data_IF_697226911546
#
_entry.id   IF_697226911546
#
_cell.length_a   1.000
_cell.length_b   1.000
_cell.length_c   1.000
_cell.angle_alpha   90.00
_cell.angle_beta   90.00
_cell.angle_gamma   90.00
#
_symmetry.space_group_name_H-M   'P 1'
#
loop_
_entity.id
_entity.type
_entity.pdbx_description
1 polymer ?
#
# COMPACT_ATOMS: atom_id res chain seq x y z
N UNK A 1 -6.84 33.38 18.33
CA UNK A 1 -8.24 32.97 18.54
C UNK A 1 -8.10 31.51 18.85
N UNK A 2 -9.07 30.97 19.55
CA UNK A 2 -8.85 29.92 20.54
C UNK A 2 -9.13 28.11 19.58
N UNK A 3 -8.74 27.46 19.87
CA UNK A 3 -8.63 25.85 19.86
C UNK A 3 -9.97 25.25 19.69
N UNK A 4 -10.02 24.11 18.35
CA UNK A 4 -10.90 23.41 18.49
C UNK A 4 -10.38 22.12 19.18
N UNK A 5 -10.20 21.73 20.43
CA UNK A 5 -10.30 20.36 21.02
C UNK A 5 -11.29 19.71 20.37
N UNK A 6 -10.98 18.63 19.71
CA UNK A 6 -12.16 17.70 19.22
C UNK A 6 -12.47 17.40 20.31
N UNK A 7 -14.19 16.92 20.86
CA UNK A 7 -13.95 16.24 22.27
C UNK A 7 -13.58 14.69 22.26
N UNK A 8 -12.52 14.18 23.02
CA UNK A 8 -12.41 12.76 22.90
C UNK A 8 -13.56 12.38 23.72
N UNK A 9 -14.27 11.50 22.59
CA UNK A 9 -15.15 10.19 23.59
C UNK A 9 -14.14 9.46 24.32
N UNK A 10 -14.94 9.64 25.32
CA UNK A 10 -14.34 8.37 26.11
C UNK A 10 -14.56 6.66 25.68
N UNK A 11 -13.35 5.78 25.60
CA UNK A 11 -13.41 4.60 25.42
C UNK A 11 -13.93 4.17 25.68
N UNK A 12 -15.33 3.28 25.05
CA UNK A 12 -16.54 2.19 25.40
C UNK A 12 -15.60 1.29 27.07
N UNK A 13 -14.49 1.06 27.01
CA UNK A 13 -14.21 0.19 28.48
C UNK A 13 -14.26 1.69 29.63
N UNK A 14 -13.90 2.76 29.03
CA UNK A 14 -14.26 4.04 30.20
C UNK A 14 -15.24 4.34 30.42
N UNK A 15 -16.11 4.12 29.52
CA UNK A 15 -17.64 4.45 29.57
C UNK A 15 -18.54 3.38 30.23
N UNK A 16 -17.70 2.26 30.17
CA UNK A 16 -18.29 1.04 31.36
C UNK A 16 -17.85 1.31 32.59
N UNK A 17 -16.91 1.39 32.73
CA UNK A 17 -16.22 2.00 34.43
C UNK A 17 -17.15 3.03 35.46
N UNK A 18 -17.37 3.74 33.84
CA UNK A 18 -18.33 5.52 34.81
C UNK A 18 -19.86 4.74 35.25
N UNK A 19 -19.97 3.93 34.19
CA UNK A 19 -21.77 3.50 34.25
C UNK A 19 -21.86 2.63 35.50
N UNK A 20 -20.72 1.58 35.91
CA UNK A 20 -20.46 0.83 37.56
C UNK A 20 -20.58 1.94 38.65
N UNK A 21 -19.70 3.10 38.50
CA UNK A 21 -19.39 3.81 39.28
C UNK A 21 -20.62 4.37 39.81
N UNK A 22 -21.17 4.83 38.84
CA UNK A 22 -22.81 5.45 39.09
C UNK A 22 -24.13 4.70 39.76
N UNK A 23 -23.85 3.46 39.51
CA UNK A 23 -24.62 2.54 39.68
C UNK A 23 -24.63 1.99 41.38
N UNK A 24 -22.51 2.46 41.72
CA UNK A 24 -22.15 1.92 42.73
C UNK A 24 -22.70 2.94 43.72
N UNK A 25 -23.01 4.26 43.43
CA UNK A 25 -23.42 5.63 44.41
C UNK A 25 -24.79 5.38 44.09
N UNK A 26 -25.93 5.35 43.42
CA UNK A 26 -27.05 4.32 43.33
C UNK A 26 -27.18 3.65 44.56
N UNK A 27 -26.36 2.63 44.84
CA UNK A 27 -27.10 1.36 45.79
C UNK A 27 -26.51 2.16 46.98
N UNK A 28 -25.23 2.70 47.07
CA UNK A 28 -24.81 2.88 48.31
C UNK A 28 -25.74 3.92 49.19
N UNK A 29 -26.56 5.09 48.19
CA UNK A 29 -27.64 6.14 48.58
C UNK A 29 -28.40 4.86 49.41
N UNK A 30 -29.26 4.30 48.10
CA UNK A 30 -30.26 3.28 48.95
C UNK A 30 -29.83 2.55 50.13
N UNK A 31 -29.03 2.33 50.12
CA UNK A 31 -28.14 1.44 51.59
C UNK A 31 -28.03 2.35 52.95
N UNK A 32 -27.91 3.38 52.83
CA UNK A 32 -27.85 4.40 53.50
C UNK A 32 -29.41 5.24 53.92
N UNK A 33 -30.22 4.99 52.89
CA UNK A 33 -31.54 5.13 53.19
C UNK A 33 -32.52 3.52 54.02
N UNK A 34 -32.27 2.88 53.63
CA UNK A 34 -32.61 1.70 54.34
C UNK A 34 -32.09 1.55 55.58
N UNK A 35 -31.01 2.05 56.18
CA UNK A 35 -30.46 2.17 57.25
C UNK A 35 -31.05 3.31 58.27
N UNK A 36 -31.68 4.66 57.75
CA UNK A 36 -32.19 5.24 58.51
C UNK A 36 -33.62 4.85 58.93
N UNK A 37 -34.06 3.67 58.43
CA UNK A 37 -35.45 3.11 58.48
C UNK A 37 -35.68 2.12 59.79
N UNK A 38 -34.51 2.09 60.70
CA UNK A 38 -34.68 1.21 62.01
C UNK A 38 -35.47 0.24 62.16
N UNK A 39 -35.34 -1.08 62.25
CA UNK A 39 -36.06 -1.78 63.00
C UNK A 39 -37.05 -2.57 62.38
N UNK A 40 -37.01 -3.70 61.19
CA UNK A 40 -37.82 -4.19 60.64
C UNK A 40 -36.59 -5.93 60.14
N UNK A 41 -37.08 -6.93 60.82
CA UNK A 41 -36.09 -7.87 60.30
C UNK A 41 -35.64 -8.13 58.87
N UNK A 42 -37.15 -7.81 58.18
CA UNK A 42 -37.22 -8.02 56.81
C UNK A 42 -36.25 -6.60 55.70
N UNK A 43 -35.57 -5.72 56.55
CA UNK A 43 -34.55 -4.48 55.97
C UNK A 43 -32.96 -4.95 56.38
N UNK A 44 -32.98 -5.70 57.61
CA UNK A 44 -31.73 -6.31 57.59
C UNK A 44 -30.91 -6.95 56.59
N UNK A 45 -32.55 -8.41 56.21
CA UNK A 45 -31.63 -9.08 54.94
C UNK A 45 -31.53 -8.24 53.62
N UNK A 46 -32.11 -7.15 53.43
CA UNK A 46 -32.43 -6.12 52.55
C UNK A 46 -30.91 -5.50 52.16
N UNK A 47 -30.42 -4.73 53.62
CA UNK A 47 -29.37 -4.62 53.45
C UNK A 47 -28.40 -5.41 53.41
N UNK A 48 -28.35 -6.72 53.82
CA UNK A 48 -27.06 -7.35 53.74
C UNK A 48 -27.05 -7.87 52.51
N UNK A 49 -28.06 -8.00 51.63
CA UNK A 49 -27.68 -8.72 50.00
C UNK A 49 -27.46 -7.84 49.31
N UNK A 50 -27.67 -5.90 49.78
CA UNK A 50 -27.17 -4.89 48.94
C UNK A 50 -25.81 -4.32 49.28
N UNK A 51 -25.50 -4.87 50.46
CA UNK A 51 -24.33 -5.26 50.74
C UNK A 51 -23.12 -6.03 50.13
N UNK A 52 -23.36 -7.47 49.97
CA UNK A 52 -22.99 -8.12 49.12
C UNK A 52 -22.89 -7.89 47.52
N UNK A 53 -23.70 -7.44 47.11
CA UNK A 53 -23.65 -7.03 45.57
C UNK A 53 -22.83 -5.49 45.39
N UNK A 54 -22.61 -4.24 46.51
CA UNK A 54 -21.75 -3.83 46.36
C UNK A 54 -20.63 -4.16 46.52
N UNK A 55 -20.02 -4.95 47.57
CA UNK A 55 -18.66 -5.54 47.23
C UNK A 55 -18.13 -6.58 46.04
N UNK A 56 -19.50 -6.96 45.32
CA UNK A 56 -19.19 -7.92 44.11
C UNK A 56 -18.95 -7.08 42.63
N UNK A 57 -19.53 -5.63 43.06
CA UNK A 57 -19.26 -4.55 42.11
C UNK A 57 -18.27 -4.00 41.86
N UNK A 58 -17.76 -3.46 43.35
CA UNK A 58 -16.46 -3.12 43.40
C UNK A 58 -15.31 -4.30 43.02
N UNK A 59 -15.31 -5.35 43.31
CA UNK A 59 -13.97 -6.57 42.85
C UNK A 59 -14.38 -6.52 41.31
N UNK A 60 -15.39 -6.38 40.44
CA UNK A 60 -15.74 -6.11 39.20
C UNK A 60 -15.06 -4.49 38.51
N UNK A 61 -14.45 -3.76 39.42
CA UNK A 61 -14.19 -2.17 39.02
C UNK A 61 -13.22 -2.66 39.09
N UNK A 62 -12.53 -3.35 40.20
CA UNK A 62 -11.12 -3.50 40.56
C UNK A 62 -10.47 -4.32 39.67
N UNK A 63 -10.97 -5.19 38.63
CA UNK A 63 -10.26 -6.20 38.25
C UNK A 63 -10.35 -5.45 36.63
N UNK A 64 -10.98 -4.77 35.93
CA UNK A 64 -11.41 -3.84 34.53
C UNK A 64 -10.03 -3.04 34.90
N UNK A 65 -9.92 -2.44 36.34
CA UNK A 65 -9.05 -1.42 36.48
C UNK A 65 -7.31 -1.76 36.10
N UNK A 66 -7.92 -3.15 36.88
CA UNK A 66 -6.47 -3.79 36.95
C UNK A 66 -5.94 -4.76 35.21
N UNK A 67 -6.94 -5.03 34.79
CA UNK A 67 -6.94 -5.31 32.96
C UNK A 67 -6.56 -4.05 32.35
N UNK A 68 -7.32 -2.95 32.39
CA UNK A 68 -6.92 -1.56 31.38
C UNK A 68 -5.22 -1.12 32.33
N UNK A 69 -4.80 -1.06 33.34
CA UNK A 69 -3.66 -1.28 34.13
C UNK A 69 -2.12 -1.93 33.05
N UNK A 70 -3.04 -3.09 33.07
CA UNK A 70 -1.98 -4.63 32.09
C UNK A 70 -1.73 -3.84 30.81
N UNK A 71 -3.05 -3.68 30.30
CA UNK A 71 -3.09 -3.51 28.32
C UNK A 71 -2.30 -1.65 28.29
N UNK A 72 -2.23 -0.44 29.24
CA UNK A 72 -1.55 0.48 29.27
C UNK A 72 0.11 0.19 29.54
N UNK A 73 0.23 -0.79 30.35
CA UNK A 73 1.69 -1.13 30.61
C UNK A 73 2.28 -1.90 29.40
N UNK A 74 1.89 -2.99 28.85
CA UNK A 74 2.12 -3.38 27.22
C UNK A 74 2.26 -2.42 26.47
N UNK A 75 1.28 -1.37 26.29
CA UNK A 75 0.89 -0.13 25.22
C UNK A 75 2.62 0.33 26.06
N UNK A 76 2.99 0.85 27.28
CA UNK A 76 3.99 1.06 27.28
C UNK A 76 5.45 0.84 27.19
N UNK A 77 5.35 -0.73 27.16
CA UNK A 77 6.21 -1.68 26.89
C UNK A 77 6.83 -1.16 25.45
N UNK A 78 5.90 -1.93 24.53
CA UNK A 78 5.69 -1.77 22.94
C UNK A 78 6.17 -0.33 22.98
N UNK A 79 5.91 0.78 23.27
CA UNK A 79 6.48 2.30 22.81
C UNK A 79 7.78 2.74 23.65
N UNK A 80 8.37 1.79 24.59
CA UNK A 80 9.59 1.92 25.27
C UNK A 80 10.18 0.95 24.03
N UNK A 81 9.58 0.18 23.57
CA UNK A 81 10.70 -0.57 22.59
C UNK A 81 10.87 0.29 21.16
N UNK A 82 10.16 0.47 20.56
CA UNK A 82 9.58 1.90 19.55
C UNK A 82 10.35 2.79 19.69
N UNK A 83 10.55 3.54 20.46
CA UNK A 83 11.69 4.18 21.16
C UNK A 83 12.92 3.88 21.22
N UNK A 84 13.18 2.68 22.06
CA UNK A 84 14.46 2.30 21.77
C UNK A 84 14.92 1.98 20.49
N UNK A 85 14.05 1.85 19.37
CA UNK A 85 14.42 1.38 18.03
C UNK A 85 15.22 2.40 16.98
N UNK A 86 14.14 3.67 17.25
CA UNK A 86 14.12 4.77 17.16
C UNK A 86 15.89 5.00 17.28
N UNK A 87 16.29 4.95 18.47
CA UNK A 87 17.42 5.96 18.70
C UNK A 87 18.41 4.79 18.56
N UNK A 88 18.56 3.80 18.03
CA UNK A 88 19.23 2.46 17.22
C UNK A 88 18.77 2.86 16.05
N UNK A 89 18.19 3.60 14.77
CA UNK A 89 18.17 3.79 13.51
C UNK A 89 19.07 5.05 13.82
N UNK A 90 18.55 5.79 14.75
CA UNK A 90 18.95 7.13 14.70
C UNK A 90 20.75 7.27 14.85
N UNK A 91 21.32 6.28 15.75
CA UNK A 91 22.66 6.08 15.79
C UNK A 91 23.25 5.06 14.90
N UNK A 92 22.41 4.42 13.75
CA UNK A 92 22.96 3.89 12.85
C UNK A 92 23.16 4.67 11.53
N UNK A 93 22.21 5.88 11.63
CA UNK A 93 22.18 6.67 10.54
C UNK A 93 22.99 7.80 10.92
N UNK A 94 23.61 8.46 12.16
CA UNK A 94 24.50 8.89 12.25
C UNK A 94 25.89 8.20 12.62
N UNK A 95 26.01 7.10 12.36
CA UNK A 95 27.34 6.43 12.09
C UNK A 95 27.43 6.56 10.69
N UNK A 96 26.02 5.79 10.06
CA UNK A 96 26.49 5.75 8.22
C UNK A 96 26.83 7.10 7.75
N UNK A 97 26.31 8.60 8.67
CA UNK A 97 26.40 9.38 8.31
C UNK A 97 28.22 10.06 8.25
N UNK A 98 28.31 9.53 9.44
CA UNK A 98 29.75 9.95 10.12
C UNK A 98 30.98 8.80 9.23
N UNK A 99 30.61 7.99 8.89
CA UNK A 99 31.35 6.53 8.11
C UNK A 99 31.51 7.27 6.47
N UNK A 100 30.27 8.33 6.65
CA UNK A 100 30.24 8.58 4.58
C UNK A 100 30.66 10.09 4.80
N UNK A 101 31.14 10.86 5.84
CA UNK A 101 30.91 12.44 5.96
C UNK A 101 32.45 12.34 6.39
N UNK A 102 33.48 11.54 6.88
CA UNK A 102 35.00 11.55 7.36
C UNK A 102 35.67 10.91 5.83
N UNK A 103 35.11 10.12 5.07
CA UNK A 103 35.47 9.87 3.61
C UNK A 103 34.96 11.37 2.40
N UNK A 104 33.54 12.41 2.92
CA UNK A 104 33.06 13.13 2.27
C UNK A 104 33.91 14.61 2.65
N UNK A 105 34.42 14.85 4.33
CA UNK A 105 34.48 16.45 4.65
C UNK A 105 36.39 16.66 3.99
N UNK A 106 36.70 15.39 3.37
CA UNK A 106 37.56 16.05 2.30
C UNK A 106 37.30 16.95 0.56
N UNK A 107 36.19 16.11 0.71
CA UNK A 107 35.22 16.39 -0.47
C UNK A 107 34.01 17.83 -0.37
N UNK A 108 34.13 18.44 0.70
CA UNK A 108 33.34 19.67 0.75
C UNK A 108 34.10 20.76 1.14
N UNK A 109 35.19 21.13 0.30
CA UNK A 109 35.71 22.72 0.20
C UNK A 109 34.39 23.09 -0.95
N UNK A 110 33.78 24.08 -0.87
CA UNK A 110 33.29 24.70 -1.90
C UNK A 110 31.97 24.17 -2.51
N UNK A 111 31.19 24.42 -2.43
CA UNK A 111 29.78 24.50 -2.99
C UNK A 111 29.52 25.34 -4.21
N UNK A 112 28.44 24.73 -4.95
CA UNK A 112 27.42 25.31 -6.22
C UNK A 112 28.98 25.78 -7.71
N UNK A 113 28.75 24.93 -8.34
CA UNK A 113 28.21 24.82 -9.61
C UNK A 113 27.72 23.33 -10.47
N UNK A 114 27.09 23.26 -11.18
CA UNK A 114 26.89 22.14 -12.01
C UNK A 114 28.11 21.95 -12.68
N UNK A 115 28.66 20.74 -12.21
CA UNK A 115 30.08 20.14 -12.95
C UNK A 115 29.80 19.29 -14.35
N UNK A 116 30.19 20.34 -15.08
CA UNK A 116 30.23 18.74 -16.46
C UNK A 116 30.81 17.62 -16.32
N UNK A 117 30.99 16.16 -16.73
CA UNK A 117 32.54 15.34 -16.70
C UNK A 117 33.73 15.77 -16.83
N UNK A 118 33.90 16.98 -17.79
CA UNK A 118 34.92 16.62 -18.05
C UNK A 118 35.89 17.74 -16.38
N UNK A 119 34.98 18.51 -15.67
CA UNK A 119 35.50 18.91 -14.98
C UNK A 119 36.11 18.15 -13.74
N UNK A 120 35.57 17.01 -13.56
CA UNK A 120 35.64 15.81 -12.73
C UNK A 120 37.44 14.85 -13.47
N UNK A 121 37.38 15.11 -14.60
CA UNK A 121 38.46 14.50 -15.13
C UNK A 121 39.62 15.19 -14.62
N UNK A 122 39.38 16.45 -14.82
CA UNK A 122 40.87 17.45 -15.52
C UNK A 122 41.53 17.25 -13.45
N UNK A 123 40.71 16.87 -12.52
CA UNK A 123 40.67 16.97 -10.67
C UNK A 123 41.00 15.97 -10.58
N UNK A 124 40.92 14.31 -11.50
CA UNK A 124 41.56 13.30 -10.85
C UNK A 124 42.77 13.23 -10.87
N UNK A 125 43.98 13.01 -9.52
CA UNK A 125 45.48 12.50 -9.87
C UNK A 125 45.52 11.06 -10.84
N UNK A 126 46.44 10.89 -11.07
CA UNK A 126 47.12 9.60 -12.21
C UNK A 126 46.84 8.52 -11.08
N UNK A 127 46.40 8.77 -9.34
CA UNK A 127 46.84 7.49 -8.33
C UNK A 127 44.90 7.27 -8.25
N UNK A 128 44.46 7.80 -8.32
CA UNK A 128 42.84 7.99 -8.12
C UNK A 128 42.31 7.27 -9.62
N UNK A 129 42.51 7.60 -10.39
CA UNK A 129 42.14 6.83 -12.09
C UNK A 129 42.99 5.50 -11.89
N UNK A 130 43.95 5.13 -11.18
CA UNK A 130 44.97 3.85 -11.31
C UNK A 130 43.67 3.10 -10.06
N UNK A 131 43.51 3.24 -9.19
CA UNK A 131 43.05 2.95 -8.25
C UNK A 131 41.34 2.43 -8.72
N UNK A 132 40.69 3.48 -9.07
CA UNK A 132 39.53 3.17 -9.64
C UNK A 132 39.42 2.20 -10.85
N UNK A 133 40.13 1.81 -11.46
CA UNK A 133 40.65 0.99 -12.52
C UNK A 133 41.04 -0.05 -11.91
N UNK A 134 42.18 -0.37 -11.06
CA UNK A 134 42.13 -1.90 -10.30
C UNK A 134 40.84 -2.38 -9.67
N UNK A 135 40.04 -1.34 -8.95
CA UNK A 135 39.04 -1.66 -8.16
C UNK A 135 38.05 -2.47 -9.11
N UNK A 136 37.62 -1.93 -10.47
CA UNK A 136 37.25 -2.44 -11.04
C UNK A 136 36.89 -3.79 -11.94
N UNK A 137 38.51 -3.79 -12.42
CA UNK A 137 39.20 -4.75 -13.29
C UNK A 137 39.49 -6.53 -11.70
N UNK A 138 39.49 -6.21 -10.85
CA UNK A 138 39.32 -6.93 -9.39
C UNK A 138 38.25 -7.95 -9.46
N UNK A 139 38.14 -9.74 -9.73
CA UNK A 139 37.22 -10.30 -9.84
C UNK A 139 36.55 -11.06 -8.99
N UNK A 140 36.77 -10.31 -7.47
CA UNK A 140 35.91 -10.69 -6.77
C UNK A 140 35.24 -9.57 -6.11
N UNK A 141 35.12 -8.20 -6.69
CA UNK A 141 34.16 -7.09 -6.24
C UNK A 141 33.10 -6.67 -6.44
N UNK A 142 31.71 -7.48 -5.11
CA UNK A 142 30.15 -7.50 -5.35
C UNK A 142 29.77 -5.92 -5.47
N UNK A 143 30.59 -4.68 -5.48
CA UNK A 143 30.04 -3.43 -5.82
C UNK A 143 30.13 -3.30 -7.80
N UNK A 144 30.01 -3.83 -7.78
CA UNK A 144 30.20 -3.47 -9.06
C UNK A 144 29.26 -2.67 -10.26
N UNK A 145 27.80 -2.28 -10.07
CA UNK A 145 27.06 -1.97 -10.38
C UNK A 145 26.76 -0.58 -10.01
N UNK A 146 26.77 0.05 -9.07
CA UNK A 146 27.11 1.60 -8.31
C UNK A 146 27.90 2.56 -9.27
N UNK A 147 29.34 2.08 -9.43
CA UNK A 147 30.45 2.54 -9.71
C UNK A 147 30.56 1.92 -11.26
N UNK A 148 29.60 1.83 -11.74
CA UNK A 148 29.52 1.04 -12.92
C UNK A 148 29.28 3.11 -14.60
N UNK A 149 28.22 3.45 -13.86
CA UNK A 149 27.89 4.58 -14.75
C UNK A 149 29.22 5.57 -14.99
N UNK A 150 29.86 5.91 -13.51
CA UNK A 150 30.74 6.71 -13.39
C UNK A 150 31.87 6.52 -14.37
N UNK A 151 32.23 4.90 -14.55
CA UNK A 151 33.25 4.58 -15.40
C UNK A 151 33.10 4.79 -16.53
N UNK A 152 32.20 4.08 -17.21
CA UNK A 152 31.12 3.92 -18.74
C UNK A 152 31.79 5.63 -19.27
N UNK A 153 31.12 6.36 -18.35
CA UNK A 153 31.15 8.29 -18.88
C UNK A 153 32.55 8.36 -18.62
N UNK A 154 33.41 7.93 -17.77
CA UNK A 154 34.68 8.36 -17.71
C UNK A 154 35.85 7.77 -18.78
N UNK A 155 35.32 6.88 -19.38
CA UNK A 155 36.03 5.73 -20.73
C UNK A 155 35.74 6.69 -21.66
N UNK A 156 34.13 6.52 -21.55
CA UNK A 156 33.61 7.34 -23.32
C UNK A 156 34.27 8.99 -23.04
N UNK A 157 34.45 9.42 -22.14
CA UNK A 157 35.08 11.16 -22.25
C UNK A 157 36.65 10.63 -22.35
N UNK A 158 37.69 9.88 -21.68
CA UNK A 158 39.06 9.48 -22.67
C UNK A 158 39.38 8.87 -23.69
N UNK A 159 38.12 8.49 -24.48
CA UNK A 159 38.07 8.42 -25.85
C UNK A 159 38.19 9.15 -26.74
N UNK A 160 37.90 10.60 -26.48
CA UNK A 160 38.13 11.88 -27.55
C UNK A 160 39.50 11.85 -27.73
N UNK A 161 39.39 12.28 -29.06
CA UNK A 161 40.37 12.02 -29.81
C UNK A 161 42.19 12.92 -29.02
N UNK A 162 41.88 13.68 -28.54
CA UNK A 162 42.69 14.65 -28.18
C UNK A 162 43.14 14.15 -26.47
N UNK A 163 42.75 13.44 -25.86
CA UNK A 163 43.22 12.48 -24.45
C UNK A 163 43.11 10.93 -24.52
N UNK A 164 43.46 10.19 -26.14
CA UNK A 164 43.12 8.74 -26.15
C UNK A 164 44.86 8.14 -26.25
N UNK A 165 45.88 9.50 -26.29
CA UNK A 165 47.58 9.29 -25.73
C UNK A 165 47.48 8.96 -24.49
N UNK A 166 47.17 9.79 -23.36
CA UNK A 166 47.00 9.61 -21.82
C UNK A 166 46.18 8.36 -21.37
N UNK A 167 45.17 8.07 -21.81
CA UNK A 167 44.44 6.30 -22.42
C UNK A 167 45.64 5.37 -22.24
N UNK A 168 46.19 5.65 -23.83
CA UNK A 168 47.42 4.44 -23.77
C UNK A 168 47.82 4.39 -22.71
N UNK A 169 48.70 5.36 -22.52
CA UNK A 169 50.12 5.08 -21.45
C UNK A 169 49.70 4.85 -20.50
N UNK A 170 48.31 5.25 -19.30
CA UNK A 170 47.72 4.78 -18.42
C UNK A 170 47.48 3.13 -18.75
N UNK A 171 46.87 2.18 -19.38
CA UNK A 171 46.45 1.43 -19.71
C UNK A 171 48.22 0.75 -19.83
N UNK A 172 48.67 0.80 -20.46
CA UNK A 172 50.10 0.27 -20.94
C UNK A 172 50.69 0.08 -19.73
N UNK A 173 51.00 1.68 -18.65
CA UNK A 173 51.48 1.20 -17.21
C UNK A 173 51.11 0.44 -16.11
N UNK A 174 50.09 0.00 -16.48
CA UNK A 174 49.15 -1.00 -15.61
C UNK A 174 48.55 -2.76 -16.48
N UNK A 175 49.66 -2.88 -17.53
CA UNK A 175 50.30 -3.89 -18.27
C UNK A 175 48.60 -4.35 -18.58
N UNK A 176 47.34 -3.66 -19.14
CA UNK A 176 46.39 -4.09 -19.09
C UNK A 176 46.31 -3.70 -20.60
N UNK A 177 45.62 -4.83 -21.45
CA UNK A 177 45.34 -5.23 -22.93
C UNK A 177 44.28 -3.90 -23.46
N UNK A 178 44.46 -3.36 -24.03
CA UNK A 178 43.39 -2.05 -24.76
C UNK A 178 41.92 -2.62 -25.20
N UNK A 179 42.34 -4.35 -25.23
CA UNK A 179 41.09 -4.77 -26.36
C UNK A 179 40.36 -5.45 -25.04
N UNK A 180 40.30 -5.61 -24.15
CA UNK A 180 39.75 -6.19 -22.84
C UNK A 180 38.68 -5.02 -22.55
N UNK A 181 38.98 -4.52 -22.39
CA UNK A 181 38.27 -3.46 -21.85
C UNK A 181 37.17 -2.98 -22.67
N UNK A 182 37.53 -2.14 -23.89
CA UNK A 182 36.58 -2.21 -24.75
C UNK A 182 35.45 -3.43 -25.58
N UNK A 183 36.13 -4.65 -25.67
CA UNK A 183 35.09 -6.19 -25.61
C UNK A 183 34.11 -5.75 -25.02
N UNK A 184 34.36 -5.88 -23.52
CA UNK A 184 33.52 -6.29 -22.55
C UNK A 184 32.76 -5.11 -22.37
N UNK A 185 32.70 -3.22 -23.06
CA UNK A 185 32.02 -2.47 -22.77
C UNK A 185 31.03 -2.91 -24.04
N UNK A 186 31.43 -3.25 -25.78
CA UNK A 186 30.39 -3.36 -26.55
C UNK A 186 30.00 -4.45 -26.19
N UNK A 187 29.99 -5.56 -25.49
CA UNK A 187 29.19 -6.65 -25.61
C UNK A 187 28.06 -6.75 -25.00
N UNK A 188 28.50 -5.37 -23.54
CA UNK A 188 27.36 -4.63 -22.89
C UNK A 188 26.34 -3.72 -22.94
N UNK A 189 26.74 -3.11 -23.97
CA UNK A 189 26.39 -1.48 -24.49
C UNK A 189 24.78 -2.39 -25.18
N UNK A 190 25.43 -3.13 -26.09
CA UNK A 190 24.16 -4.22 -26.71
C UNK A 190 22.70 -4.23 -25.45
N UNK A 191 23.45 -4.47 -24.41
CA UNK A 191 22.46 -4.76 -23.71
C UNK A 191 21.63 -3.82 -23.08
N UNK A 192 21.83 -2.80 -23.10
CA UNK A 192 21.39 -1.79 -22.38
C UNK A 192 20.65 -0.80 -23.35
N UNK A 193 20.15 -0.97 -24.66
CA UNK A 193 19.07 -0.62 -25.23
C UNK A 193 17.84 -0.13 -24.58
N UNK A 194 18.01 0.22 -23.52
CA UNK A 194 16.66 1.19 -22.44
C UNK A 194 15.76 1.07 -23.32
N UNK A 195 14.32 0.85 -23.34
CA UNK A 195 13.21 0.57 -24.14
C UNK A 195 12.27 1.96 -23.21
N UNK A 196 12.85 2.82 -24.23
CA UNK A 196 11.85 4.25 -24.24
C UNK A 196 10.39 4.05 -24.88
N UNK A 197 9.60 4.17 -23.30
CA UNK A 197 8.05 4.52 -23.71
C UNK A 197 8.17 5.65 -24.53
N UNK A 198 7.60 5.76 -25.92
CA UNK A 198 7.35 6.71 -26.84
C UNK A 198 5.91 6.66 -27.25
N UNK A 199 4.92 7.77 -27.20
CA UNK A 199 3.77 7.87 -27.39
C UNK A 199 3.04 9.34 -27.66
N UNK A 200 1.87 9.61 -28.94
CA UNK A 200 1.68 10.73 -29.37
C UNK A 200 0.56 11.37 -28.38
N UNK A 201 1.11 12.48 -28.13
CA UNK A 201 -0.27 13.40 -26.86
C UNK A 201 -1.17 13.45 -27.60
N UNK A 202 -2.44 13.18 -27.04
CA UNK A 202 -3.74 13.57 -27.99
C UNK A 202 -4.08 14.92 -28.22
N UNK A 203 -3.45 15.70 -27.44
CA UNK A 203 -3.69 17.18 -26.92
C UNK A 203 -2.84 18.05 -28.22
N UNK A 204 -1.68 17.52 -28.50
CA UNK A 204 -1.17 18.48 -29.14
C UNK A 204 -0.30 17.76 -30.49
N UNK A 205 -0.68 16.37 -30.66
CA UNK A 205 0.07 15.23 -31.59
C UNK A 205 1.58 15.40 -31.63
N UNK A 206 2.71 15.94 -30.96
CA UNK A 206 3.90 15.57 -30.54
C UNK A 206 4.14 14.21 -29.91
N UNK A 207 5.36 13.53 -30.11
CA UNK A 207 5.65 12.36 -29.62
C UNK A 207 6.54 12.44 -28.28
N UNK A 208 5.81 12.43 -26.96
CA UNK A 208 6.32 12.34 -25.79
C UNK A 208 7.55 10.77 -25.57
N UNK A 209 8.25 10.89 -25.15
CA UNK A 209 9.50 9.92 -24.95
C UNK A 209 9.94 9.92 -23.50
N UNK A 210 9.27 8.78 -22.94
CA UNK A 210 10.17 9.03 -21.53
C UNK A 210 10.88 7.94 -21.26
N UNK A 211 11.79 8.02 -20.19
CA UNK A 211 12.27 6.96 -20.07
C UNK A 211 11.94 5.64 -18.89
N UNK A 212 12.11 4.37 -19.14
CA UNK A 212 11.22 3.92 -18.84
C UNK A 212 10.68 3.15 -17.60
N UNK A 213 11.27 4.31 -16.56
CA UNK A 213 11.26 4.48 -15.30
C UNK A 213 10.07 5.35 -14.91
N UNK A 214 10.07 6.35 -15.54
CA UNK A 214 9.00 7.29 -15.58
C UNK A 214 7.32 7.54 -15.96
N UNK A 215 7.06 6.02 -16.84
CA UNK A 215 5.99 5.78 -17.74
C UNK A 215 5.69 4.49 -16.92
N UNK A 216 4.60 4.24 -16.79
CA UNK A 216 3.57 3.32 -16.10
C UNK A 216 2.03 3.03 -16.97
N UNK A 217 2.04 2.45 -17.19
CA UNK A 217 0.47 2.01 -18.25
C UNK A 217 -0.47 1.73 -17.30
N UNK A 218 -1.32 2.61 -17.59
CA UNK A 218 -2.77 3.18 -16.96
C UNK A 218 -2.45 4.06 -16.30
N UNK A 219 -1.59 4.78 -15.89
CA UNK A 219 -1.65 5.67 -15.27
C UNK A 219 -1.48 7.05 -15.81
N UNK A 220 -1.64 8.24 -15.00
CA UNK A 220 -2.32 9.70 -15.18
C UNK A 220 -0.76 9.94 -16.20
N UNK A 221 -0.66 10.48 -17.10
CA UNK A 221 0.39 11.31 -18.55
C UNK A 221 0.07 12.51 -18.02
N UNK A 222 0.96 13.57 -18.12
CA UNK A 222 1.08 14.63 -18.78
C UNK A 222 1.69 14.98 -19.37
N UNK A 223 1.76 15.57 -20.48
CA UNK A 223 2.45 15.42 -22.01
C UNK A 223 3.38 16.96 -20.83
N UNK A 224 5.09 16.31 -22.15
CA UNK A 224 6.25 16.99 -21.38
C UNK A 224 6.57 18.44 -22.12
N UNK A 225 5.84 18.49 -23.24
CA UNK A 225 5.90 20.31 -23.77
C UNK A 225 5.02 20.89 -23.07
N UNK A 226 5.71 22.36 -22.67
CA UNK A 226 5.29 23.41 -22.36
C UNK A 226 4.24 23.86 -22.54
N UNK A 227 4.07 23.58 -23.62
CA UNK A 227 3.02 24.55 -25.19
C UNK A 227 1.52 23.81 -24.17
N UNK A 228 1.40 22.71 -23.72
CA UNK A 228 0.46 21.41 -23.86
C UNK A 228 0.26 21.30 -22.34
N UNK A 229 1.28 20.55 -21.55
CA UNK A 229 0.98 20.52 -19.75
C UNK A 229 -0.15 19.60 -19.61
N UNK A 230 -1.19 19.01 -21.01
CA UNK A 230 -2.25 18.68 -20.74
C UNK A 230 -1.79 17.40 -20.36
N UNK A 231 -2.76 16.63 -19.55
CA UNK A 231 -3.33 15.31 -18.44
C UNK A 231 -3.94 13.96 -19.98
N UNK A 232 -3.39 12.76 -19.67
CA UNK A 232 -4.05 12.02 -20.48
C UNK A 232 -3.92 10.75 -19.80
N UNK A 233 -4.68 9.70 -20.31
CA UNK A 233 -4.12 7.94 -20.18
C UNK A 233 -4.01 7.58 -21.07
N UNK A 234 -2.85 6.50 -21.15
CA UNK A 234 -2.84 5.97 -22.05
C UNK A 234 -2.88 4.16 -21.36
N UNK A 235 -2.83 2.90 -22.39
CA UNK A 235 -2.61 1.57 -22.13
C UNK A 235 -2.41 1.02 -23.52
N UNK A 236 -1.63 -0.29 -23.52
CA UNK A 236 -1.28 -0.74 -24.39
C UNK A 236 -2.32 -2.43 -24.35
N UNK A 237 -3.18 -2.39 -25.51
CA UNK A 237 -3.86 -3.57 -25.55
C UNK A 237 -3.14 -4.59 -25.72
N UNK A 238 -3.64 -5.66 -24.93
CA UNK A 238 -2.76 -6.84 -24.94
C UNK A 238 -3.32 -8.10 -25.93
N UNK A 239 -3.86 -7.41 -26.80
CA UNK A 239 -3.87 -8.11 -28.11
C UNK A 239 -3.76 -8.24 -29.19
N UNK A 240 -3.02 -6.55 -30.03
CA UNK A 240 -2.40 -6.35 -30.75
C UNK A 240 -1.02 -5.34 -30.36
N UNK A 241 -0.73 -4.85 -29.24
CA UNK A 241 -0.36 -3.95 -28.99
C UNK A 241 -0.38 -2.88 -28.99
N UNK A 242 -1.52 -2.30 -29.87
CA UNK A 242 -1.87 -0.68 -30.36
C UNK A 242 -2.55 -0.10 -28.94
N UNK A 243 -2.31 0.67 -29.19
CA UNK A 243 -2.40 2.22 -27.50
C UNK A 243 -3.73 2.80 -27.98
N UNK A 244 -4.36 2.59 -26.63
CA UNK A 244 -5.75 2.86 -26.44
C UNK A 244 -5.80 4.00 -25.82
N UNK A 245 -5.84 5.58 -25.84
CA UNK A 245 -5.80 6.59 -25.86
C UNK A 245 -7.04 7.63 -25.50
N UNK A 246 -6.63 8.03 -23.81
CA UNK A 246 -8.17 8.87 -23.07
C UNK A 246 -7.36 10.24 -22.92
N UNK A 247 -7.80 11.10 -23.95
CA UNK A 247 -7.71 12.71 -23.61
C UNK A 247 -8.15 13.14 -23.09
N UNK A 248 -9.21 13.19 -22.13
CA UNK A 248 -9.28 13.63 -20.70
C UNK A 248 -9.44 12.47 -19.70
N UNK A 249 -8.13 12.14 -19.71
CA UNK A 249 -7.69 11.15 -18.60
C UNK A 249 -8.62 10.45 -17.69
N UNK A 250 -9.55 10.00 -18.47
CA UNK A 250 -11.11 9.74 -17.41
C UNK A 250 -10.77 7.75 -17.52
N UNK A 251 -9.69 7.24 -18.18
CA UNK A 251 -9.86 5.53 -18.23
C UNK A 251 -9.61 5.63 -16.71
N UNK A 252 -10.73 4.55 -16.53
CA UNK A 252 -10.32 3.78 -15.24
C UNK A 252 -9.94 2.28 -15.22
N UNK A 253 -8.53 2.14 -14.27
CA UNK A 253 -8.15 1.07 -14.11
C UNK A 253 -9.19 -0.16 -13.71
N UNK A 254 -9.06 -1.28 -14.23
CA UNK A 254 -9.98 -2.40 -13.68
C UNK A 254 -11.38 -2.56 -14.69
N UNK A 255 -11.50 -1.54 -15.74
CA UNK A 255 -12.50 -1.45 -16.25
C UNK A 255 -12.52 -1.85 -17.78
N UNK A 256 -13.82 -2.59 -18.06
CA UNK A 256 -13.86 -3.14 -19.41
C UNK A 256 -13.64 -2.17 -20.71
N UNK A 257 -12.43 -2.29 -21.43
CA UNK A 257 -12.14 -1.27 -22.18
C UNK A 257 -12.06 -2.37 -23.72
N UNK A 258 -12.85 -1.85 -24.88
CA UNK A 258 -12.48 -2.73 -26.04
C UNK A 258 -11.23 -1.49 -27.05
N UNK A 259 -10.73 -2.34 -27.62
CA UNK A 259 -9.47 -2.16 -28.23
C UNK A 259 -9.91 -1.01 -29.16
N UNK A 260 -9.15 0.60 -29.40
CA UNK A 260 -9.72 1.44 -30.56
C UNK A 260 -9.74 1.00 -31.79
N UNK A 261 -8.55 0.09 -32.04
CA UNK A 261 -7.77 -0.09 -33.41
C UNK A 261 -9.49 -1.47 -33.70
N UNK A 262 -9.37 -0.93 -35.51
CA UNK A 262 -10.92 -1.56 -36.39
C UNK A 262 -10.69 -2.93 -36.57
N UNK A 263 -9.09 -3.52 -36.64
CA UNK A 263 -8.65 -4.45 -36.96
C UNK A 263 -8.73 -5.34 -35.33
N UNK A 264 -9.16 -5.25 -34.43
CA UNK A 264 -8.93 -5.29 -33.16
C UNK A 264 -10.01 -5.50 -32.36
N UNK A 265 -10.32 -4.25 -32.03
CA UNK A 265 -11.94 -4.48 -31.15
C UNK A 265 -12.30 -5.39 -29.91
N UNK A 266 -10.86 -6.13 -29.31
CA UNK A 266 -11.36 -6.84 -28.54
C UNK A 266 -11.35 -6.16 -27.38
N UNK A 267 -12.19 -7.00 -26.30
CA UNK A 267 -12.33 -6.96 -24.70
C UNK A 267 -11.39 -6.76 -24.23
N UNK A 268 -10.53 -5.72 -23.50
CA UNK A 268 -9.29 -6.12 -22.29
C UNK A 268 -9.65 -5.57 -20.85
N UNK A 269 -9.35 -5.81 -19.99
CA UNK A 269 -9.40 -5.14 -18.20
C UNK A 269 -7.64 -4.86 -18.21
N UNK A 270 -7.13 -3.94 -17.45
CA UNK A 270 -5.82 -4.01 -17.18
C UNK A 270 -5.67 -2.94 -15.62
N UNK A 271 -5.22 -3.35 -15.06
CA UNK A 271 -4.90 -3.10 -13.07
C UNK A 271 -3.74 -2.66 -13.11
N UNK A 272 -3.02 -1.99 -12.64
CA UNK A 272 -1.65 -1.61 -12.07
C UNK A 272 -1.10 -2.29 -10.73
N UNK A 273 0.03 -2.96 -10.37
CA UNK A 273 -0.16 -3.94 -9.21
C UNK A 273 0.57 -2.74 -8.32
N UNK A 274 0.44 -2.10 -7.22
CA UNK A 274 0.36 -1.38 -6.28
C UNK A 274 1.50 -1.90 -5.45
N UNK A 275 2.33 -2.67 -5.67
CA UNK A 275 3.69 -2.80 -5.34
C UNK A 275 4.57 -2.64 -6.05
N UNK A 276 4.56 -2.63 -7.56
CA UNK A 276 6.21 -2.44 -8.09
C UNK A 276 5.72 -2.08 -9.57
N UNK A 277 4.13 -1.38 -9.97
CA UNK A 277 3.93 -0.74 -10.96
C UNK A 277 3.63 -1.69 -12.06
N UNK A 278 3.59 -2.41 -11.88
CA UNK A 278 3.87 -3.34 -12.77
C UNK A 278 2.16 -3.29 -13.62
N UNK A 279 2.04 -3.74 -14.64
CA UNK A 279 0.88 -3.69 -15.25
C UNK A 279 0.18 -4.87 -15.98
N UNK A 280 -0.78 -5.09 -15.25
CA UNK A 280 -1.17 -6.69 -15.74
C UNK A 280 -2.52 -6.62 -16.26
N UNK A 281 -2.79 -7.21 -17.66
CA UNK A 281 -3.83 -7.36 -18.02
C UNK A 281 -4.41 -8.63 -18.68
N UNK A 282 -6.04 -8.20 -18.10
CA UNK A 282 -6.71 -9.72 -18.48
C UNK A 282 -7.54 -9.13 -19.61
N UNK A 283 -6.70 -10.46 -20.72
CA UNK A 283 -7.26 -10.70 -22.02
C UNK A 283 -8.67 -10.53 -22.68
N UNK A 284 -9.32 -11.07 -21.70
CA UNK A 284 -11.02 -12.01 -21.57
C UNK A 284 -11.70 -10.69 -21.11
N UNK A 285 -11.25 -9.80 -20.39
CA UNK A 285 -11.71 -8.56 -19.70
C UNK A 285 -12.72 -9.41 -18.50
N UNK A 286 -12.40 -10.11 -17.81
CA UNK A 286 -12.91 -11.15 -16.50
C UNK A 286 -12.10 -11.21 -15.75
N UNK A 287 -11.52 -9.95 -15.18
CA UNK A 287 -10.99 -9.13 -13.83
C UNK A 287 -12.26 -8.72 -13.33
N UNK A 288 -12.51 -9.37 -12.19
CA UNK A 288 -13.66 -8.94 -11.19
C UNK A 288 -12.86 -7.96 -10.02
N UNK A 289 -13.40 -7.16 -9.90
CA UNK A 289 -13.36 -5.78 -9.01
C UNK A 289 -13.38 -6.49 -7.33
N UNK A 290 -12.59 -5.99 -6.59
CA UNK A 290 -12.64 -6.37 -5.36
C UNK A 290 -12.13 -8.22 -4.96
N UNK A 291 -12.19 -8.65 -6.06
CA UNK A 291 -10.91 -9.91 -5.49
C UNK A 291 -9.18 -9.91 -5.71
N UNK A 292 -9.06 -10.50 -4.88
CA UNK A 292 -7.83 -11.09 -4.43
C UNK A 292 -6.92 -10.85 -5.67
N UNK A 293 -6.24 -10.21 -6.55
CA UNK A 293 -5.26 -10.37 -7.30
C UNK A 293 -3.43 -10.65 -6.53
N UNK A 294 -2.86 -11.71 -7.56
CA UNK A 294 -1.63 -12.05 -7.32
C UNK A 294 -0.85 -11.29 -8.40
N UNK A 295 0.42 -10.28 -8.09
CA UNK A 295 0.73 -9.90 -8.94
C UNK A 295 1.72 -10.86 -9.75
N UNK A 296 1.28 -11.01 -11.30
CA UNK A 296 2.14 -11.66 -12.24
C UNK A 296 3.90 -11.73 -11.77
N UNK A 297 4.35 -10.72 -11.86
CA UNK A 297 5.55 -10.24 -12.06
C UNK A 297 6.50 -11.16 -11.30
N UNK A 298 7.44 -11.72 -11.76
CA UNK A 298 8.44 -12.71 -10.74
C UNK A 298 9.40 -11.72 -9.72
N UNK A 299 9.22 -10.75 -9.81
CA UNK A 299 10.05 -10.36 -8.61
C UNK A 299 8.92 -9.01 -7.56
N UNK A 300 7.70 -9.65 -7.99
CA UNK A 300 6.88 -9.11 -7.51
C UNK A 300 6.03 -9.88 -6.41
N UNK A 301 4.92 -11.51 -6.92
CA UNK A 301 4.08 -11.74 -6.46
C UNK A 301 3.33 -11.51 -5.32
N UNK A 302 3.32 -10.22 -4.78
CA UNK A 302 2.62 -10.09 -3.89
C UNK A 302 0.75 -9.81 -4.20
N UNK A 303 -0.08 -9.86 -3.47
CA UNK A 303 -1.12 -9.70 -3.35
C UNK A 303 -1.70 -8.52 -3.23
N UNK A 304 -2.70 -8.43 -3.76
CA UNK A 304 -3.68 -6.56 -3.50
C UNK A 304 -5.08 -6.97 -4.07
N UNK A 305 -6.28 -6.21 -3.61
CA UNK A 305 -6.85 -6.24 -3.54
C UNK A 305 -7.82 -4.91 -4.35
N UNK A 306 -8.73 -4.54 -5.54
CA UNK A 306 -9.11 -2.90 -5.65
C UNK A 306 -10.29 -3.18 -5.72
N UNK A 307 -10.53 -1.73 -5.51
CA UNK A 307 -12.25 -1.32 -5.50
C UNK A 307 -12.35 0.06 -6.10
N UNK A 308 -13.66 0.31 -7.10
CA UNK A 308 -13.86 1.43 -7.51
C UNK A 308 -15.16 1.91 -6.33
N UNK A 309 -14.71 3.26 -5.58
CA UNK A 309 -15.13 3.64 -4.74
C UNK A 309 -16.92 4.33 -5.44
N UNK A 310 -18.16 4.36 -5.01
CA UNK A 310 -19.30 4.21 -5.84
C UNK A 310 -19.80 5.55 -5.47
N UNK A 311 -18.66 6.36 -4.71
CA UNK A 311 -19.02 8.17 -4.85
C UNK A 311 -18.73 8.78 -5.62
N UNK A 312 -16.89 8.61 -5.67
CA UNK A 312 -16.05 9.40 -6.50
C UNK A 312 -15.44 8.88 -7.57
N UNK A 313 -15.45 7.50 -7.86
CA UNK A 313 -15.28 6.62 -8.97
C UNK A 313 -13.57 6.32 -8.98
N UNK A 314 -13.02 6.85 -7.75
CA UNK A 314 -11.38 6.40 -7.75
C UNK A 314 -11.62 5.26 -7.36
N UNK A 315 -10.44 4.88 -6.96
CA UNK A 315 -9.28 3.28 -6.67
C UNK A 315 -9.21 3.16 -5.46
N UNK A 316 -10.02 2.38 -4.37
CA UNK A 316 -9.29 2.10 -2.96
C UNK A 316 -8.66 0.54 -3.12
N UNK A 317 -7.50 0.53 -2.70
CA UNK A 317 -6.05 -0.17 -2.77
C UNK A 317 -5.84 -0.93 -1.50
N UNK A 318 -5.81 -2.25 -1.80
CA UNK A 318 -5.81 -2.94 -0.08
C UNK A 318 -4.98 -3.60 -0.33
N UNK A 319 -3.30 -3.24 -0.05
CA UNK A 319 -2.05 -3.62 -0.55
C UNK A 319 -1.98 -4.92 -0.07
N UNK A 320 -2.32 -5.72 1.40
CA UNK A 320 -2.21 -6.53 1.94
C UNK A 320 -3.17 -7.84 1.24
N UNK A 321 -4.23 -7.61 0.83
CA UNK A 321 -5.57 -8.21 0.16
C UNK A 321 -6.45 -8.55 1.26
N UNK A 322 -6.28 -7.66 2.09
CA UNK A 322 -7.34 -7.38 3.57
C UNK A 322 -8.94 -6.84 3.58
N UNK A 323 -9.13 -6.87 2.10
CA UNK A 323 -10.39 -6.58 2.03
C UNK A 323 -11.23 -7.43 2.20
N UNK A 324 -12.35 -7.13 2.86
CA UNK A 324 -13.28 -8.44 3.21
C UNK A 324 -14.84 -7.65 2.21
N UNK A 325 -14.88 -8.74 1.70
CA UNK A 325 -16.41 -8.69 1.31
C UNK A 325 -17.45 -8.52 1.94
N UNK A 326 -18.67 -7.57 1.28
CA UNK A 326 -19.94 -7.00 1.93
C UNK A 326 -19.22 -6.50 3.41
N UNK A 327 -18.42 -6.05 3.90
CA UNK A 327 -17.33 -5.13 4.66
C UNK A 327 -17.84 -3.67 4.29
N UNK A 328 -18.47 -2.78 5.36
CA UNK A 328 -18.49 -1.47 5.15
C UNK A 328 -17.00 -0.77 4.66
N UNK A 329 -17.05 -0.20 3.22
CA UNK A 329 -15.49 0.15 2.91
C UNK A 329 -16.05 1.75 3.25
N UNK A 330 -15.10 2.33 3.94
CA UNK A 330 -15.15 4.14 4.16
C UNK A 330 -13.80 4.44 3.00
N UNK A 331 -14.42 5.41 2.39
CA UNK A 331 -13.70 5.87 0.81
C UNK A 331 -12.30 6.55 1.60
N UNK A 332 -10.86 6.32 1.35
CA UNK A 332 -9.87 6.94 2.31
C UNK A 332 -9.88 8.46 1.66
N UNK A 333 -10.09 8.89 0.45
CA UNK A 333 -10.34 9.83 -0.53
C UNK A 333 -10.74 11.13 0.46
N UNK A 334 -10.05 12.28 1.15
CA UNK A 334 -10.72 13.63 1.72
C UNK A 334 -11.71 14.15 1.17
N UNK A 335 -11.52 14.45 0.14
CA UNK A 335 -12.70 14.65 -0.85
C UNK A 335 -14.32 14.45 -0.82
N UNK A 336 -14.04 12.87 -0.45
CA UNK A 336 -15.57 11.34 -0.30
C UNK A 336 -15.62 11.21 1.30
N UNK A 337 -14.70 10.42 1.55
CA UNK A 337 -15.15 10.41 2.81
C UNK A 337 -16.41 9.20 3.02
N UNK A 338 -17.12 9.16 1.84
CA UNK A 338 -18.74 8.30 2.20
C UNK A 338 -18.21 7.13 2.23
N UNK A 339 -19.25 6.28 3.12
CA UNK A 339 -19.28 4.49 2.86
C UNK A 339 -20.14 4.04 2.10
N UNK A 340 -19.85 3.40 1.89
CA UNK A 340 -20.48 1.96 1.01
C UNK A 340 -20.12 0.40 1.05
N UNK A 341 -21.02 -0.29 0.26
CA UNK A 341 -20.76 -1.79 0.44
C UNK A 341 -20.33 -3.13 -0.81
N UNK A 342 -19.77 -3.99 -0.80
CA UNK A 342 -19.93 -3.98 -2.55
C UNK A 342 -19.67 -5.57 -2.27
N UNK A 343 -20.60 -6.05 -2.94
CA UNK A 343 -20.64 -7.66 -2.56
C UNK A 343 -20.62 -8.16 -4.41
N UNK A 344 -19.95 -9.35 -4.51
CA UNK A 344 -20.18 -10.32 -5.56
C UNK A 344 -21.02 -11.07 -6.16
N UNK A 345 -21.90 -11.13 -7.02
CA UNK A 345 -23.14 -12.00 -7.11
C UNK A 345 -22.18 -13.40 -7.26
N UNK A 346 -23.18 -14.77 -5.99
CA UNK A 346 -21.75 -15.82 -6.80
C UNK A 346 -22.32 -16.63 -7.84
N UNK A 347 -23.49 -16.18 -8.87
CA UNK A 347 -24.25 -16.67 -9.68
C UNK A 347 -24.00 -15.86 -11.30
N UNK A 348 -23.43 -15.18 -11.22
CA UNK A 348 -23.25 -14.13 -12.04
C UNK A 348 -22.10 -13.08 -12.66
N UNK A 349 -21.44 -13.50 -11.15
CA UNK A 349 -19.96 -12.36 -10.89
C UNK A 349 -20.28 -10.99 -11.38
N UNK A 350 -21.39 -10.48 -11.51
CA UNK A 350 -22.06 -9.53 -10.98
C UNK A 350 -21.66 -8.44 -9.29
N UNK A 351 -20.88 -6.77 -9.96
CA UNK A 351 -20.82 -6.37 -8.88
C UNK A 351 -22.40 -5.51 -8.17
N UNK A 352 -22.53 -5.57 -7.05
CA UNK A 352 -23.71 -5.30 -6.33
C UNK A 352 -23.03 -4.33 -5.25
N UNK A 353 -23.47 -2.85 -5.47
CA UNK A 353 -22.71 -1.80 -4.21
C UNK A 353 -24.25 -0.81 -3.88
N UNK A 354 -23.98 -0.89 -2.46
CA UNK A 354 -25.00 -0.34 -1.73
C UNK A 354 -24.14 1.13 -0.85
N UNK A 355 -24.45 1.95 -2.27
CA UNK A 355 -24.21 3.67 -1.58
C UNK A 355 -24.18 4.00 -0.51
N UNK A 356 -25.04 3.24 0.44
CA UNK A 356 -25.48 3.96 2.04
C UNK A 356 -25.04 3.10 2.96
N UNK A 357 -23.97 1.99 2.61
CA UNK A 357 -24.01 1.08 3.47
C UNK A 357 -24.78 0.64 4.51
N UNK A 358 -26.07 -0.02 3.65
CA UNK A 358 -27.34 -0.13 4.36
C UNK A 358 -27.26 -1.82 4.71
N UNK A 359 -26.89 -2.56 3.45
CA UNK A 359 -26.62 -3.99 3.21
C UNK A 359 -26.49 -4.17 4.86
N UNK A 360 -27.25 -5.37 5.60
CA UNK A 360 -27.33 -5.98 6.69
C UNK A 360 -26.69 -7.09 6.29
N UNK A 361 -25.40 -7.35 7.15
CA UNK A 361 -25.02 -9.10 7.26
C UNK A 361 -25.98 -10.30 6.89
N UNK A 362 -26.06 -11.20 6.44
CA UNK A 362 -26.96 -12.56 6.49
C UNK A 362 -28.25 -12.35 5.73
N UNK A 363 -28.70 -11.23 5.70
CA UNK A 363 -29.90 -10.89 4.62
C UNK A 363 -29.94 -11.46 3.48
N UNK A 364 -31.15 -11.91 2.77
CA UNK A 364 -31.16 -12.12 1.39
C UNK A 364 -30.79 -10.83 0.48
N UNK A 365 -30.09 -11.21 -0.32
CA UNK A 365 -29.57 -10.47 -1.15
C UNK A 365 -30.12 -11.10 -2.21
N UNK A 366 -31.32 -10.24 -3.45
CA UNK A 366 -31.66 -10.39 -4.90
C UNK A 366 -30.84 -9.72 -5.62
N UNK A 367 -30.04 -10.54 -6.70
CA UNK A 367 -28.97 -9.90 -7.58
C UNK A 367 -29.69 -8.67 -8.71
N UNK A 368 -29.44 -7.84 -8.86
CA UNK A 368 -29.69 -6.32 -9.65
C UNK A 368 -30.25 -6.74 -10.85
N UNK A 369 -29.10 -7.92 -11.80
CA UNK A 369 -28.92 -7.73 -12.73
C UNK A 369 -29.75 -8.82 -13.46
N UNK A 370 -30.38 -8.20 -14.51
CA UNK A 370 -31.60 -8.50 -15.29
C UNK A 370 -31.25 -10.25 -15.64
N UNK A 371 -30.36 -10.41 -16.13
CA UNK A 371 -30.29 -11.53 -16.41
C UNK A 371 -29.55 -12.51 -15.44
N UNK A 372 -29.49 -12.34 -14.22
CA UNK A 372 -29.33 -13.65 -12.84
C UNK A 372 -30.76 -13.34 -12.44
N UNK A 373 -31.03 -12.10 -11.99
CA UNK A 373 -32.63 -12.07 -10.57
C UNK A 373 -32.47 -13.27 -9.54
N UNK A 374 -31.19 -14.16 -9.45
CA UNK A 374 -31.24 -15.03 -8.19
C UNK A 374 -30.74 -14.27 -7.17
N UNK A 375 -31.84 -14.78 -6.23
CA UNK A 375 -31.11 -14.72 -4.35
C UNK A 375 -29.82 -15.12 -3.84
N UNK A 376 -29.47 -15.01 -2.82
CA UNK A 376 -28.13 -15.26 -1.91
C UNK A 376 -28.08 -14.55 -0.45
N UNK A 377 -27.49 -14.90 0.26
CA UNK A 377 -26.81 -14.83 1.08
C UNK A 377 -25.73 -14.83 1.76
N UNK A 378 -25.03 -14.01 1.88
CA UNK A 378 -23.55 -13.38 2.48
C UNK A 378 -23.36 -13.37 4.02
N UNK A 379 -22.25 -13.91 4.55
CA UNK A 379 -22.20 -13.19 6.14
C UNK A 379 -19.96 -13.76 5.60
N UNK A 380 -20.21 -12.95 6.99
CA UNK A 380 -18.41 -13.13 7.61
C UNK A 380 -18.26 -13.50 8.90
N UNK A 381 -17.57 -14.89 8.61
CA UNK A 381 -17.17 -15.43 9.54
C UNK A 381 -16.86 -14.42 11.20
N UNK A 382 -16.86 -14.09 12.34
CA UNK A 382 -16.11 -13.28 13.12
C UNK A 382 -15.49 -13.57 14.00
N UNK A 383 -15.41 -15.08 13.91
CA UNK A 383 -13.78 -15.47 14.16
C UNK A 383 -12.34 -15.37 13.39
N UNK A 384 -12.47 -15.84 11.96
CA UNK A 384 -11.88 -16.10 10.99
C UNK A 384 -11.86 -14.96 10.08
N UNK A 385 -12.58 -14.01 9.86
CA UNK A 385 -12.70 -13.15 8.72
C UNK A 385 -13.05 -13.88 7.72
N UNK A 386 -13.87 -15.10 7.29
CA UNK A 386 -14.24 -15.69 6.17
C UNK A 386 -15.64 -15.68 5.34
N UNK A 387 -15.63 -15.48 4.37
CA UNK A 387 -16.87 -15.57 3.51
C UNK A 387 -17.64 -16.44 3.26
N UNK A 388 -18.65 -16.36 4.19
CA UNK A 388 -19.66 -17.71 4.49
C UNK A 388 -20.73 -17.29 2.91
N UNK A 389 -21.29 -18.08 1.98
CA UNK A 389 -22.23 -17.80 1.00
C UNK A 389 -23.48 -19.04 0.97
N UNK A 390 -24.51 -18.28 0.72
CA UNK A 390 -25.72 -19.08 1.22
C UNK A 390 -26.20 -18.94 -0.41
N UNK A 391 -25.94 -19.72 -1.25
CA UNK A 391 -26.33 -19.04 -3.18
C UNK A 391 -27.73 -19.41 -3.36
N UNK A 392 -28.35 -20.12 -2.45
CA UNK A 392 -29.72 -20.54 -2.57
C UNK A 392 -30.62 -19.13 -1.68
N UNK A 393 -29.92 -18.60 -0.84
CA UNK A 393 -30.46 -18.09 0.13
C UNK A 393 -31.63 -18.85 1.10
N UNK A 394 -31.04 -19.71 1.53
CA UNK A 394 -31.99 -20.40 2.28
C UNK A 394 -31.36 -21.31 3.78
N UNK A 395 -30.63 -20.20 4.15
CA UNK A 395 -30.49 -19.85 5.68
C UNK A 395 -30.96 -18.79 6.55
N UNK A 396 -31.61 -19.37 7.87
CA UNK A 396 -32.50 -19.27 8.90
C UNK A 396 -32.10 -17.86 9.51
N UNK A 397 -32.26 -17.12 9.86
CA UNK A 397 -31.57 -15.54 10.32
C UNK A 397 -31.65 -15.92 11.88
N UNK A 398 -32.07 -16.66 12.98
CA UNK A 398 -31.91 -17.05 13.98
C UNK A 398 -31.38 -18.68 14.03
N UNK A 399 -31.03 -19.53 12.62
CA UNK A 399 -29.95 -20.47 12.78
C UNK A 399 -29.03 -20.40 12.99
N UNK A 400 -27.97 -20.84 14.07
CA UNK A 400 -26.26 -20.70 13.79
C UNK A 400 -25.21 -21.21 12.96
N UNK A 401 -24.81 -20.67 12.42
CA UNK A 401 -24.12 -20.48 11.34
C UNK A 401 -22.91 -21.26 12.11
N UNK A 402 -22.43 -22.50 11.12
CA UNK A 402 -21.51 -23.11 11.40
C UNK A 402 -20.10 -22.54 10.58
N UNK A 403 -18.78 -22.22 10.87
CA UNK A 403 -18.20 -21.52 9.55
C UNK A 403 -17.45 -22.79 8.58
N UNK A 404 -17.56 -22.63 7.62
CA UNK A 404 -17.05 -23.56 6.80
C UNK A 404 -15.62 -23.43 6.25
N UNK A 405 -14.38 -23.06 6.59
CA UNK A 405 -13.60 -22.84 6.89
C UNK A 405 -12.65 -24.25 7.86
N UNK A 406 -12.31 -25.08 7.50
CA UNK A 406 -11.34 -26.33 8.16
C UNK A 406 -10.49 -25.63 9.14
N UNK A 407 -9.85 -24.49 9.64
CA UNK A 407 -9.33 -23.79 10.64
C UNK A 407 -10.00 -23.10 11.78
N UNK A 408 -11.13 -23.36 11.02
CA UNK A 408 -12.67 -22.37 11.86
C UNK A 408 -13.00 -23.19 12.66
N UNK A 409 -14.03 -24.03 11.60
CA UNK A 409 -15.41 -24.67 12.50
C UNK A 409 -16.21 -24.31 13.54
N UNK A 410 -16.11 -23.05 13.98
CA UNK A 410 -16.70 -22.23 15.23
C UNK A 410 -18.30 -22.21 14.51
N UNK A 411 -18.83 -22.48 15.24
CA UNK A 411 -20.40 -21.89 15.94
C UNK A 411 -20.85 -20.20 16.31
N UNK A 412 -21.46 -19.78 15.27
CA UNK A 412 -22.21 -18.62 15.98
C UNK A 412 -23.76 -18.28 15.77
N UNK A 413 -24.15 -17.32 16.11
CA UNK A 413 -25.66 -16.84 15.61
C UNK A 413 -24.95 -15.51 14.56
#
# INVERSE_FOLDING_TARGET
MPSAFKQFQPDPDNQEIINLQANIASLEQRLNELQKCGSQSNVAGQIASLQTDINNLQQQVDNAAKSNRQEVNVLLGQFNDLKSSVAEMKNDLLQKIDSDNINKCFTHLDGHRVRTAAEVADKMTTDSVTQLIKDYCSPDNKRQEDRRGDLIEFISYMKDGSRRKLFKSLLANMNIDEGKPTKMIDQKVAVSNRKTASFKCPHCSKENVYKTAAYSEGYLVTCCYDNCKRKFHQVACPHCSGSNTWKNANYKQGSVVACAYDTCKRKFQQVVCPHCSGSMAWKNADYKEGSVVTCAYENCKRKFEQLVCAHCSDYIVWKNADYKEGSVVTCPYETCKRKFQHLVCPHCSGSIVWKNADHKEGSVVTCPYETCKRKFQHLICPHCSGSIVWKNADHEEDEPVTCVYENCRRRFL
#
